data_IF_998719382035
#
_entry.id   IF_998719382035
#
_cell.length_a   1.000
_cell.length_b   1.000
_cell.length_c   1.000
_cell.angle_alpha   90.00
_cell.angle_beta   90.00
_cell.angle_gamma   90.00
#
_symmetry.space_group_name_H-M   'P 1'
#
loop_
_entity.id
_entity.type
_entity.pdbx_description
1 polymer ?
#
# COMPACT_ATOMS: atom_id res chain seq x y z
N UNK A 1 44.08 16.52 17.10
CA UNK A 1 44.69 15.18 15.96
C UNK A 1 44.07 15.70 14.89
N UNK A 2 44.79 15.43 13.95
CA UNK A 2 44.30 16.19 12.19
C UNK A 2 43.14 15.18 11.82
N UNK A 3 42.44 15.43 11.32
CA UNK A 3 40.90 14.77 10.82
C UNK A 3 41.35 14.01 9.75
N UNK A 4 41.42 12.61 10.07
CA UNK A 4 41.34 12.02 9.14
C UNK A 4 40.33 11.90 7.72
N UNK A 5 40.93 12.15 6.69
CA UNK A 5 39.26 12.35 5.94
C UNK A 5 38.77 11.02 5.54
N UNK A 6 37.87 10.98 5.45
CA UNK A 6 36.90 9.83 5.03
C UNK A 6 36.77 9.52 3.54
N UNK A 7 37.70 8.13 3.25
CA UNK A 7 37.02 8.20 2.03
C UNK A 7 35.77 8.95 0.78
N UNK A 8 36.05 9.31 -0.02
CA UNK A 8 35.32 9.52 -0.45
C UNK A 8 33.99 8.51 -0.80
N UNK A 9 34.50 7.15 -1.78
CA UNK A 9 33.67 5.93 -1.82
C UNK A 9 32.49 5.66 -0.80
N UNK A 10 33.68 5.73 0.70
CA UNK A 10 32.51 5.35 1.76
C UNK A 10 31.12 6.43 1.77
N UNK A 11 31.92 7.61 1.95
CA UNK A 11 31.11 9.12 2.18
C UNK A 11 30.13 8.92 1.07
N UNK A 12 30.19 8.80 -0.51
CA UNK A 12 29.23 8.64 -0.88
C UNK A 12 27.85 6.98 -0.53
N UNK A 13 28.40 6.05 -0.31
CA UNK A 13 27.91 4.90 0.08
C UNK A 13 26.74 5.15 1.07
N UNK A 14 27.41 5.85 2.17
CA UNK A 14 26.24 6.06 2.87
C UNK A 14 25.28 7.38 2.82
N UNK A 15 25.93 7.90 2.31
CA UNK A 15 24.46 9.09 1.31
C UNK A 15 23.37 8.46 0.30
N UNK A 16 24.29 7.71 -0.52
CA UNK A 16 23.24 6.68 -1.89
C UNK A 16 22.69 5.88 -0.83
N UNK A 17 22.67 5.35 0.19
CA UNK A 17 22.35 3.78 1.49
C UNK A 17 21.25 4.43 2.12
N UNK A 18 21.51 6.08 2.67
CA UNK A 18 20.40 6.78 3.43
C UNK A 18 19.82 7.67 2.73
N UNK A 19 19.81 7.71 1.52
CA UNK A 19 18.95 8.51 0.05
C UNK A 19 19.40 10.03 0.84
N UNK A 20 20.18 10.41 1.82
CA UNK A 20 20.26 11.66 2.65
C UNK A 20 18.25 11.68 3.70
N UNK A 21 18.44 10.51 3.94
CA UNK A 21 17.24 10.89 5.41
C UNK A 21 17.90 10.30 6.67
N UNK A 22 17.43 11.11 7.37
CA UNK A 22 17.39 10.85 9.13
C UNK A 22 17.30 9.82 9.40
N UNK A 23 17.63 8.47 10.20
CA UNK A 23 17.28 7.14 10.66
C UNK A 23 16.17 7.65 12.03
N UNK A 24 16.87 8.69 12.70
CA UNK A 24 16.27 9.12 13.69
C UNK A 24 15.03 9.54 13.48
N UNK A 25 14.92 10.22 12.73
CA UNK A 25 13.61 11.13 12.43
C UNK A 25 12.88 10.34 11.84
N UNK A 26 12.99 9.42 11.20
CA UNK A 26 12.29 8.31 10.40
C UNK A 26 11.59 7.47 11.58
N UNK A 27 12.50 6.76 12.57
CA UNK A 27 12.18 5.85 13.78
C UNK A 27 11.02 6.64 14.20
N UNK A 28 11.58 7.97 14.66
CA UNK A 28 10.78 8.51 15.63
C UNK A 28 9.20 9.06 14.92
N UNK A 29 9.32 9.18 13.83
CA UNK A 29 8.77 10.43 13.57
C UNK A 29 7.72 9.79 11.71
N UNK A 30 8.16 8.63 11.56
CA UNK A 30 7.99 8.44 9.68
C UNK A 30 8.52 9.44 8.60
N UNK A 31 9.33 10.67 9.41
CA UNK A 31 9.70 11.35 8.29
C UNK A 31 11.04 10.95 7.32
N UNK A 32 10.41 10.86 6.02
CA UNK A 32 10.24 10.07 5.00
C UNK A 32 11.64 11.29 4.10
N UNK A 33 11.53 12.41 4.74
CA UNK A 33 11.84 13.82 3.76
C UNK A 33 13.37 13.57 3.89
N UNK A 34 14.25 14.33 2.48
CA UNK A 34 15.26 14.25 3.17
C UNK A 34 16.06 15.33 3.57
N UNK A 35 16.99 15.28 4.46
CA UNK A 35 17.22 16.62 5.81
C UNK A 35 18.61 16.84 4.75
N UNK A 36 18.96 18.15 5.11
CA UNK A 36 19.94 18.63 5.65
C UNK A 36 20.66 18.12 6.51
N UNK A 37 22.17 17.19 6.51
CA UNK A 37 22.71 16.53 7.56
C UNK A 37 24.15 16.03 7.06
N UNK A 38 24.94 15.31 8.06
CA UNK A 38 25.99 14.98 8.01
C UNK A 38 26.43 13.29 8.32
N UNK A 39 27.45 12.88 8.31
CA UNK A 39 27.80 11.62 8.33
C UNK A 39 28.75 11.79 9.76
N UNK A 40 27.71 10.48 10.96
CA UNK A 40 28.18 10.51 12.38
C UNK A 40 28.56 9.00 12.24
N UNK A 41 30.22 9.59 12.89
CA UNK A 41 30.73 7.66 13.16
C UNK A 41 30.20 7.57 14.78
N UNK A 42 29.47 6.55 14.53
CA UNK A 42 28.80 6.06 16.08
C UNK A 42 29.04 5.47 17.09
N UNK A 43 30.42 5.30 16.94
CA UNK A 43 31.38 4.94 18.15
C UNK A 43 32.22 6.11 18.64
N UNK A 44 31.66 7.35 17.83
CA UNK A 44 32.72 8.20 17.99
C UNK A 44 33.63 8.64 17.94
N UNK A 45 34.57 7.34 16.90
CA UNK A 45 36.25 7.27 16.32
C UNK A 45 35.92 7.72 14.98
N UNK A 46 36.37 8.71 14.92
CA UNK A 46 36.81 9.95 13.72
C UNK A 46 37.19 8.94 12.33
N UNK A 47 38.25 7.47 12.63
CA UNK A 47 39.00 6.98 12.06
C UNK A 47 38.40 5.46 11.87
N UNK A 48 37.25 5.25 12.18
CA UNK A 48 36.67 4.06 12.18
C UNK A 48 35.20 4.32 11.05
N UNK A 49 35.85 3.88 9.80
CA UNK A 49 35.25 4.16 8.06
C UNK A 49 34.33 3.08 8.19
N UNK A 50 34.23 2.09 9.45
CA UNK A 50 33.19 1.14 8.66
C UNK A 50 31.82 1.35 8.45
N UNK A 51 31.06 1.00 7.15
CA UNK A 51 29.35 1.58 6.96
C UNK A 51 28.60 0.92 7.99
N UNK A 52 28.86 -0.22 8.69
CA UNK A 52 28.10 -0.39 10.16
C UNK A 52 28.12 0.67 11.35
N UNK A 53 29.13 1.66 11.60
CA UNK A 53 29.76 2.35 12.32
C UNK A 53 29.12 4.12 11.75
N UNK A 54 28.33 3.71 10.48
CA UNK A 54 28.31 4.79 9.82
C UNK A 54 27.22 5.59 9.77
N UNK A 55 26.36 6.81 9.73
CA UNK A 55 24.89 6.69 9.72
C UNK A 55 24.87 8.29 9.41
N UNK A 56 24.32 8.81 8.69
CA UNK A 56 23.62 9.68 8.04
C UNK A 56 22.50 10.36 9.05
N UNK A 57 22.61 11.26 9.15
CA UNK A 57 21.45 12.27 10.65
C UNK A 57 21.97 13.91 10.34
N UNK A 58 20.04 14.00 10.20
CA UNK A 58 19.77 15.29 10.27
C UNK A 58 20.92 16.56 11.32
N UNK A 59 20.42 17.77 10.86
CA UNK A 59 21.71 17.98 11.61
C UNK A 59 21.36 18.53 13.50
N UNK A 60 19.86 18.49 13.65
CA UNK A 60 19.14 18.59 15.10
C UNK A 60 19.80 17.47 15.56
N UNK A 61 19.62 16.38 14.55
CA UNK A 61 19.96 14.67 15.85
C UNK A 61 21.44 14.04 15.73
N UNK A 62 21.97 14.75 14.27
CA UNK A 62 23.28 14.84 14.49
C UNK A 62 24.67 15.76 16.33
N UNK A 63 24.00 17.09 16.30
CA UNK A 63 24.18 17.69 17.28
C UNK A 63 23.38 16.70 18.86
N UNK A 64 21.85 16.41 18.70
CA UNK A 64 21.71 15.56 19.86
C UNK A 64 22.16 14.45 20.01
N UNK A 65 22.83 13.88 19.18
CA UNK A 65 23.54 12.28 19.81
C UNK A 65 24.78 12.71 19.82
N UNK A 66 26.10 14.16 19.36
CA UNK A 66 27.51 13.89 19.64
C UNK A 66 27.23 15.39 20.73
N UNK A 67 26.32 15.48 21.53
CA UNK A 67 26.43 16.38 22.49
C UNK A 67 26.11 15.52 23.99
N UNK A 68 27.02 15.71 24.89
CA UNK A 68 26.44 14.70 26.29
C UNK A 68 25.77 16.23 27.21
N UNK A 69 24.24 15.60 27.43
CA UNK A 69 23.69 16.84 28.58
C UNK A 69 23.31 15.92 29.80
N UNK A 70 23.64 17.05 30.71
CA UNK A 70 23.37 16.58 32.04
C UNK A 70 21.79 16.25 32.44
N UNK A 71 20.36 17.12 31.65
CA UNK A 71 19.68 17.00 32.04
C UNK A 71 19.01 16.01 31.14
N UNK A 72 18.93 15.77 29.91
CA UNK A 72 18.71 14.82 28.88
C UNK A 72 19.61 13.33 28.49
N UNK A 73 18.62 11.92 27.86
CA UNK A 73 19.12 10.70 27.56
C UNK A 73 19.66 11.66 26.63
N UNK A 74 21.38 11.80 25.88
CA UNK A 74 21.35 11.38 24.54
C UNK A 74 21.08 10.34 24.14
N UNK A 75 20.99 9.66 22.25
CA UNK A 75 20.43 9.03 21.57
C UNK A 75 22.03 7.86 21.96
N UNK A 76 21.94 6.65 21.87
CA UNK A 76 22.76 5.45 22.03
C UNK A 76 23.12 5.13 20.89
N UNK A 77 23.96 4.26 20.78
CA UNK A 77 24.95 3.56 19.21
C UNK A 77 23.90 2.75 19.26
N UNK A 78 23.40 1.64 19.68
CA UNK A 78 22.37 0.91 19.98
C UNK A 78 21.03 1.25 19.14
N UNK A 79 20.39 2.13 19.55
CA UNK A 79 19.18 3.09 18.98
C UNK A 79 19.27 3.64 17.99
N UNK A 80 20.33 4.03 17.57
CA UNK A 80 21.05 4.87 16.49
C UNK A 80 21.06 3.66 14.94
N UNK A 81 21.86 2.58 15.53
CA UNK A 81 21.93 1.14 14.72
C UNK A 81 20.88 0.56 14.29
N UNK A 82 19.39 0.51 15.60
CA UNK A 82 18.21 -0.31 15.00
C UNK A 82 17.56 0.36 14.08
N UNK A 83 17.54 2.05 14.46
CA UNK A 83 16.66 2.82 13.83
C UNK A 83 16.88 2.95 11.73
N UNK A 84 18.52 2.81 11.96
CA UNK A 84 19.18 2.77 10.38
C UNK A 84 19.16 1.20 9.83
N UNK A 85 19.16 0.34 10.41
CA UNK A 85 17.97 -1.15 9.89
C UNK A 85 16.61 -0.88 9.11
N UNK A 86 15.91 -0.12 10.38
CA UNK A 86 14.56 0.07 10.31
C UNK A 86 14.70 0.77 8.75
N UNK A 87 14.99 1.98 8.56
CA UNK A 87 14.88 3.08 7.19
C UNK A 87 15.64 1.94 6.10
N UNK A 88 16.33 1.29 6.09
CA UNK A 88 17.12 0.59 5.11
C UNK A 88 16.12 -0.28 4.72
N UNK A 89 15.69 -1.15 5.51
CA UNK A 89 14.27 -1.96 5.39
C UNK A 89 13.39 -1.47 4.19
N UNK A 90 12.91 0.11 5.12
CA UNK A 90 11.80 0.63 4.66
C UNK A 90 12.39 1.34 3.35
N UNK A 91 13.44 1.31 3.09
CA UNK A 91 13.78 2.00 1.73
C UNK A 91 13.84 1.02 1.12
N UNK A 92 14.29 -0.38 0.95
CA UNK A 92 14.62 -1.31 0.46
C UNK A 92 12.99 -2.03 -0.10
N UNK A 93 12.34 -1.84 0.50
CA UNK A 93 10.44 -2.13 0.64
C UNK A 93 10.30 -0.94 -0.53
N UNK A 94 10.17 0.17 -0.41
CA UNK A 94 9.59 1.62 -0.78
C UNK A 94 10.43 1.48 -2.38
N UNK A 95 11.76 1.34 -2.60
CA UNK A 95 11.94 1.17 -3.88
C UNK A 95 12.46 -0.05 -4.83
N UNK A 96 11.72 -1.24 -4.14
CA UNK A 96 11.50 -2.96 -4.89
C UNK A 96 10.35 -2.68 -5.35
N UNK A 97 8.91 -1.42 -4.28
CA UNK A 97 8.21 -1.61 -5.26
C UNK A 97 7.42 -0.99 -6.11
N UNK A 98 8.10 -2.07 -7.15
CA UNK A 98 7.73 -1.90 -8.67
C UNK A 98 6.59 -0.59 -9.42
N UNK A 99 6.57 -0.07 -9.02
CA UNK A 99 5.50 1.07 -9.48
C UNK A 99 5.44 1.20 -11.02
N UNK A 100 4.95 0.18 -11.61
CA UNK A 100 4.39 0.51 -12.97
C UNK A 100 3.21 1.31 -13.28
N UNK A 101 3.66 2.41 -13.59
CA UNK A 101 2.36 3.27 -14.17
C UNK A 101 1.56 2.99 -15.12
N UNK A 102 0.65 2.34 -15.56
CA UNK A 102 -0.10 2.20 -16.63
C UNK A 102 -0.44 0.70 -16.62
N UNK A 103 0.53 -0.37 -16.52
CA UNK A 103 0.29 -1.46 -16.63
C UNK A 103 0.45 -2.52 -15.20
N UNK A 104 -0.62 -2.61 -14.63
CA UNK A 104 -0.52 -3.38 -13.01
C UNK A 104 -0.30 -5.13 -13.51
N UNK A 105 0.85 -5.40 -13.12
CA UNK A 105 1.78 -6.35 -13.58
C UNK A 105 1.06 -6.56 -11.80
N UNK A 106 -0.02 -7.85 -11.84
CA UNK A 106 -0.45 -8.59 -10.36
C UNK A 106 1.05 -8.98 -10.12
N UNK A 107 1.23 -9.12 -8.58
CA UNK A 107 1.86 -9.86 -7.53
C UNK A 107 1.75 -11.18 -8.33
N UNK A 108 2.52 -12.15 -8.68
CA UNK A 108 2.37 -14.07 -9.25
C UNK A 108 1.42 -14.80 -8.19
N UNK A 109 1.44 -13.92 -7.22
CA UNK A 109 0.33 -14.33 -5.82
C UNK A 109 -0.64 -13.73 -5.26
N UNK A 110 -0.97 -12.89 -6.18
CA UNK A 110 -2.37 -12.14 -5.58
C UNK A 110 -3.60 -13.01 -5.47
N UNK A 111 -4.02 -13.16 -4.54
CA UNK A 111 -5.31 -14.19 -4.88
C UNK A 111 -6.66 -13.73 -5.68
N UNK A 112 -6.63 -12.53 -5.33
CA UNK A 112 -8.25 -11.56 -5.69
C UNK A 112 -7.46 -10.79 -6.69
N UNK A 113 -6.49 -10.35 -7.59
CA UNK A 113 -6.80 -9.35 -8.69
C UNK A 113 -6.62 -9.87 -10.03
N UNK A 114 -7.30 -8.86 -10.85
CA UNK A 114 -7.25 -9.83 -12.00
C UNK A 114 -9.12 -9.49 -12.46
N UNK A 115 -9.11 -10.28 -13.79
CA UNK A 115 -10.41 -10.06 -14.53
C UNK A 115 -11.48 -11.03 -14.25
N UNK A 116 -12.37 -11.14 -13.68
CA UNK A 116 -13.74 -12.02 -13.54
C UNK A 116 -14.37 -12.14 -14.28
N UNK A 117 -15.39 -12.90 -14.72
CA UNK A 117 -16.77 -13.11 -15.48
C UNK A 117 -17.55 -13.65 -14.92
N UNK A 118 -19.01 -13.11 -14.87
CA UNK A 118 -20.47 -13.95 -14.42
C UNK A 118 -20.17 -15.31 -15.18
N UNK A 119 -20.62 -16.57 -14.14
CA UNK A 119 -20.97 -17.41 -14.52
C UNK A 119 -22.56 -17.83 -14.46
N UNK A 120 -23.06 -18.44 -15.95
CA UNK A 120 -24.39 -19.23 -15.59
C UNK A 120 -25.46 -18.15 -16.45
N UNK A 121 -24.73 -16.85 -16.97
CA UNK A 121 -25.83 -15.74 -17.29
C UNK A 121 -25.48 -15.41 -18.90
N UNK A 122 -26.35 -15.97 -19.73
CA UNK A 122 -26.44 -15.59 -21.18
C UNK A 122 -26.95 -14.62 -21.44
N UNK A 123 -27.72 -13.62 -20.53
CA UNK A 123 -29.03 -12.65 -20.68
C UNK A 123 -28.44 -11.76 -19.85
N UNK A 124 -27.75 -11.96 -18.94
CA UNK A 124 -27.09 -10.87 -17.51
C UNK A 124 -25.73 -11.09 -17.44
N UNK A 125 -25.04 -10.87 -18.60
CA UNK A 125 -23.11 -11.32 -18.46
C UNK A 125 -22.64 -10.03 -17.61
N UNK A 126 -22.15 -9.90 -16.85
CA UNK A 126 -21.15 -9.21 -15.97
C UNK A 126 -19.32 -9.28 -16.07
N UNK A 127 -18.80 -8.49 -15.85
CA UNK A 127 -17.25 -8.40 -15.62
C UNK A 127 -17.29 -7.50 -14.45
N UNK A 128 -16.35 -8.07 -14.13
CA UNK A 128 -15.47 -7.16 -12.48
C UNK A 128 -13.89 -7.28 -12.85
N UNK A 129 -13.26 -5.89 -13.03
CA UNK A 129 -11.73 -5.91 -12.67
C UNK A 129 -11.51 -5.58 -11.37
N UNK A 130 -10.36 -6.62 -10.47
CA UNK A 130 -10.04 -6.10 -9.49
C UNK A 130 -7.99 -5.57 -9.38
N UNK A 131 -8.27 -4.81 -8.90
CA UNK A 131 -7.21 -3.88 -9.34
C UNK A 131 -5.98 -3.34 -7.94
N UNK A 132 -5.28 -4.30 -7.31
CA UNK A 132 -4.58 -3.94 -6.59
C UNK A 132 -4.27 -2.25 -6.12
N UNK A 133 -4.17 -2.06 -5.17
CA UNK A 133 -3.53 -0.76 -4.82
C UNK A 133 -2.78 -0.42 -3.73
N UNK A 134 -1.72 0.08 -3.61
CA UNK A 134 -0.40 0.33 -2.11
C UNK A 134 -1.09 -0.12 -1.40
N UNK A 135 -0.74 -0.94 -0.36
CA UNK A 135 -1.01 -1.39 0.52
C UNK A 135 -1.19 -0.01 1.76
N UNK A 136 -2.49 0.04 3.01
CA UNK A 136 -2.34 0.67 4.37
C UNK A 136 -0.91 0.88 4.54
N UNK A 137 -0.54 2.48 5.26
CA UNK A 137 0.19 2.39 6.45
C UNK A 137 0.84 1.08 7.41
N UNK A 138 -0.66 0.57 7.56
CA UNK A 138 -0.71 -0.31 8.32
C UNK A 138 -0.75 -2.03 8.03
N UNK A 139 -0.31 -2.12 6.30
CA UNK A 139 0.26 -3.12 5.95
C UNK A 139 -1.18 -3.49 5.17
N UNK A 140 -2.32 -3.40 5.25
CA UNK A 140 -3.53 -3.82 4.67
C UNK A 140 -4.09 -4.04 3.22
N UNK A 141 -3.99 -4.74 2.61
CA UNK A 141 -4.55 -5.17 1.21
C UNK A 141 -5.62 -4.07 1.10
N UNK A 142 -5.49 -3.45 -0.25
CA UNK A 142 -6.58 -2.56 -0.79
C UNK A 142 -6.90 -2.85 -2.33
N UNK A 143 -8.01 -2.32 -2.77
CA UNK A 143 -8.09 -3.04 -4.20
C UNK A 143 -9.37 -2.16 -4.34
N UNK A 144 -9.15 -1.77 -6.10
CA UNK A 144 -10.39 -0.97 -6.74
C UNK A 144 -10.88 -2.00 -7.89
N UNK A 145 -12.41 -1.75 -7.53
CA UNK A 145 -12.88 -2.62 -8.10
C UNK A 145 -13.92 -1.70 -9.05
N UNK A 146 -13.71 -2.37 -10.00
CA UNK A 146 -13.79 -2.03 -11.67
C UNK A 146 -15.61 -3.03 -12.12
N UNK A 147 -16.65 -2.55 -12.57
CA UNK A 147 -17.33 -3.78 -12.85
C UNK A 147 -18.33 -3.11 -13.91
N UNK A 148 -18.42 -3.69 -15.30
CA UNK A 148 -20.00 -3.48 -16.12
C UNK A 148 -20.84 -4.79 -15.82
N UNK A 149 -21.98 -4.03 -15.97
CA UNK A 149 -22.90 -5.69 -15.78
C UNK A 149 -24.20 -5.04 -17.08
N UNK A 150 -24.94 -5.87 -17.70
CA UNK A 150 -25.69 -5.94 -18.58
C UNK A 150 -26.66 -6.57 -18.17
N UNK A 151 -28.47 -5.86 -18.55
CA UNK A 151 -29.25 -6.95 -18.04
C UNK A 151 -30.41 -6.88 -19.62
N UNK A 152 -31.20 -8.16 -19.75
CA UNK A 152 -31.57 -8.68 -20.68
C UNK A 152 -31.33 -8.23 -22.51
N UNK A 153 -29.67 -8.68 -22.81
CA UNK A 153 -29.15 -8.66 -23.60
C UNK A 153 -29.75 -9.16 -24.96
N UNK A 154 -31.27 -10.03 -24.40
CA UNK A 154 -31.62 -10.68 -25.37
C UNK A 154 -33.08 -10.62 -25.14
N UNK A 155 -33.50 -9.60 -25.02
CA UNK A 155 -34.97 -9.55 -24.05
C UNK A 155 -35.87 -8.32 -24.56
N UNK A 156 -37.14 -8.13 -24.69
CA UNK A 156 -37.76 -6.27 -24.99
C UNK A 156 -37.66 -5.67 -23.82
N UNK A 157 -37.46 -5.99 -22.52
CA UNK A 157 -36.76 -4.55 -21.34
C UNK A 157 -35.35 -4.37 -21.97
N UNK A 158 -34.26 -4.77 -22.64
CA UNK A 158 -32.66 -4.49 -22.15
C UNK A 158 -32.78 -3.80 -23.86
N UNK A 159 -31.44 -3.67 -23.73
CA UNK A 159 -30.09 -3.74 -23.13
C UNK A 159 -29.94 -2.90 -22.02
N UNK A 160 -30.12 -3.18 -20.92
CA UNK A 160 -29.57 -2.22 -19.77
C UNK A 160 -27.80 -2.46 -19.71
N UNK A 161 -27.31 -1.53 -19.24
CA UNK A 161 -25.88 -1.51 -18.52
C UNK A 161 -25.68 -0.73 -17.81
N UNK A 162 -25.42 -1.06 -16.80
CA UNK A 162 -24.51 -0.36 -15.46
C UNK A 162 -22.76 -0.87 -15.21
N UNK A 163 -22.38 -0.13 -14.31
CA UNK A 163 -21.17 -0.02 -13.83
C UNK A 163 -20.95 0.22 -12.26
N UNK A 164 -20.09 -0.49 -11.99
CA UNK A 164 -19.81 -0.08 -10.69
C UNK A 164 -18.28 0.13 -10.34
N UNK A 165 -17.82 0.91 -9.66
CA UNK A 165 -16.85 1.67 -8.95
C UNK A 165 -16.45 1.77 -7.88
N UNK A 166 -15.60 1.15 -7.12
CA UNK A 166 -15.35 1.41 -5.73
C UNK A 166 -13.96 0.92 -5.33
N UNK A 167 -13.33 1.65 -3.89
CA UNK A 167 -12.51 1.58 -3.19
C UNK A 167 -13.07 0.52 -1.85
N UNK A 168 -12.24 -0.72 -1.66
CA UNK A 168 -12.17 -1.25 -0.73
C UNK A 168 -10.86 -1.60 0.03
N UNK A 169 -10.61 -1.97 1.33
CA UNK A 169 -9.51 -2.68 1.88
C UNK A 169 -10.26 -4.68 1.78
N UNK A 170 -9.50 -5.52 2.06
CA UNK A 170 -10.05 -7.07 2.45
C UNK A 170 -10.17 -6.67 3.97
N UNK A 171 -11.35 -6.99 4.18
CA UNK A 171 -12.01 -7.48 5.29
C UNK A 171 -12.14 -8.45 5.74
N UNK A 172 -12.14 -9.15 6.86
CA UNK A 172 -12.68 -10.76 7.35
C UNK A 172 -11.47 -11.66 6.37
N UNK A 173 -10.65 -11.27 5.96
CA UNK A 173 -9.25 -12.13 5.02
C UNK A 173 -10.03 -12.81 3.86
N UNK A 174 -10.95 -12.36 3.56
CA UNK A 174 -12.03 -12.58 2.19
C UNK A 174 -12.71 -12.38 1.25
N UNK A 175 -13.22 -10.84 1.57
CA UNK A 175 -13.97 -9.58 1.74
C UNK A 175 -13.82 -8.54 1.28
N UNK A 176 -14.56 -7.97 -0.02
CA UNK A 176 -14.08 -6.79 -0.44
C UNK A 176 -15.86 -6.34 0.01
N UNK A 177 -15.99 -4.79 0.89
CA UNK A 177 -17.12 -4.09 0.89
C UNK A 177 -17.73 -3.12 0.27
N UNK A 178 -18.33 -2.77 -0.07
CA UNK A 178 -18.89 -1.37 -0.99
C UNK A 178 -20.47 -1.13 -0.12
N UNK A 179 -19.91 -0.04 0.85
CA UNK A 179 -21.03 0.54 1.62
C UNK A 179 -21.66 1.30 0.61
N UNK A 180 -23.00 1.72 0.30
CA UNK A 180 -23.70 3.15 -0.10
C UNK A 180 -25.07 3.37 0.75
N UNK A 181 -25.46 4.45 -0.06
CA UNK A 181 -27.13 5.11 0.44
C UNK A 181 -27.86 4.02 -0.13
N UNK A 182 -28.95 3.46 0.15
CA UNK A 182 -30.29 2.41 -0.07
C UNK A 182 -31.27 3.34 -0.95
N UNK A 183 -31.19 3.48 -2.07
CA UNK A 183 -32.63 3.87 -3.05
C UNK A 183 -34.11 3.75 -2.37
N UNK A 184 -34.18 2.11 -2.39
CA UNK A 184 -35.70 1.58 -1.80
C UNK A 184 -35.48 1.74 0.07
N UNK A 185 -34.55 1.50 0.66
CA UNK A 185 -34.96 2.12 2.62
C UNK A 185 -34.02 3.20 2.49
N UNK A 186 -35.03 4.05 2.49
CA UNK A 186 -34.82 5.50 3.23
C UNK A 186 -34.37 5.74 4.16
N UNK A 187 -32.95 5.83 4.70
CA UNK A 187 -32.22 5.98 5.75
C UNK A 187 -31.04 5.28 5.69
N UNK A 188 -31.20 3.98 5.30
CA UNK A 188 -30.05 2.26 5.37
C UNK A 188 -29.23 2.46 4.30
N UNK A 189 -28.00 2.18 4.73
CA UNK A 189 -26.86 1.86 3.69
C UNK A 189 -27.06 0.66 3.13
N UNK A 190 -27.02 0.40 1.90
CA UNK A 190 -26.86 -1.08 1.20
C UNK A 190 -25.91 -1.11 1.04
N UNK A 191 -25.79 -2.46 0.76
CA UNK A 191 -23.88 -3.20 0.77
C UNK A 191 -24.10 -3.84 -0.65
N UNK A 192 -22.78 -3.93 -0.97
CA UNK A 192 -22.65 -4.64 -2.02
C UNK A 192 -21.23 -5.58 -1.67
N UNK A 193 -21.12 -7.39 -1.28
CA UNK A 193 -20.40 -7.85 -1.15
C UNK A 193 -19.37 -8.40 -2.09
N UNK A 194 -18.26 -8.15 -2.06
CA UNK A 194 -17.14 -8.93 -3.09
C UNK A 194 -16.57 -10.55 -2.23
N UNK A 195 -17.26 -11.30 -2.45
CA UNK A 195 -16.20 -12.93 -1.20
C UNK A 195 -15.35 -13.50 -2.21
N UNK A 196 -14.78 -13.74 -1.93
CA UNK A 196 -13.50 -14.72 -2.26
C UNK A 196 -13.76 -15.87 -1.96
N UNK A 197 -14.01 -17.33 -2.29
CA UNK A 197 -14.20 -18.66 -1.86
C UNK A 197 -13.08 -19.33 -2.08
N UNK A 198 -13.34 -20.43 -0.81
CA UNK A 198 -11.96 -21.65 -0.98
C UNK A 198 -11.60 -22.23 -2.07
N UNK A 199 -12.51 -22.33 -2.36
CA UNK A 199 -12.56 -22.67 -4.02
C UNK A 199 -12.23 -22.23 -5.56
N UNK A 200 -11.96 -20.86 -5.31
CA UNK A 200 -11.37 -20.12 -6.47
C UNK A 200 -11.94 -19.17 -7.12
N UNK A 201 -13.80 -19.36 -6.60
CA UNK A 201 -14.81 -18.36 -7.03
C UNK A 201 -14.53 -16.78 -6.40
N UNK A 202 -15.86 -16.18 -7.03
CA UNK A 202 -15.89 -14.77 -6.76
C UNK A 202 -17.22 -14.64 -6.40
N UNK A 203 -17.90 -14.53 -5.62
CA UNK A 203 -19.31 -14.09 -4.83
C UNK A 203 -19.45 -12.82 -4.89
N UNK A 204 -19.99 -12.22 -5.55
CA UNK A 204 -21.18 -10.83 -5.37
C UNK A 204 -22.44 -11.05 -4.69
N UNK A 205 -22.57 -11.12 -3.51
CA UNK A 205 -24.12 -10.35 -2.76
C UNK A 205 -24.33 -8.96 -2.80
N UNK A 206 -25.41 -8.56 -3.10
CA UNK A 206 -26.11 -7.01 -3.44
C UNK A 206 -27.20 -7.05 -2.51
N UNK A 207 -27.80 -6.12 -1.61
CA UNK A 207 -28.59 -5.19 -0.68
C UNK A 207 -28.86 -4.59 -1.51
N UNK A 208 -30.66 -4.22 -1.89
CA UNK A 208 -31.41 -3.10 -2.71
C UNK A 208 -30.36 -2.90 -4.44
N UNK A 209 -30.59 -3.84 -4.97
CA UNK A 209 -30.57 -3.30 -6.40
C UNK A 209 -31.38 -2.33 -7.15
N UNK A 210 -32.30 -1.83 -6.80
CA UNK A 210 -33.33 -1.25 -7.12
C UNK A 210 -32.74 -0.17 -8.00
N UNK A 211 -32.25 -0.27 -9.24
CA UNK A 211 -32.12 0.24 -10.38
C UNK A 211 -30.77 1.34 -9.51
N UNK A 212 -29.97 0.58 -9.01
CA UNK A 212 -29.28 1.16 -8.41
C UNK A 212 -27.27 1.41 -9.69
N UNK A 213 -27.28 0.53 -10.48
CA UNK A 213 -26.54 0.78 -11.68
C UNK A 213 -27.94 0.89 -13.06
N UNK A 214 -28.80 1.11 -12.76
CA UNK A 214 -29.76 1.09 -14.39
C UNK A 214 -30.57 -0.18 -14.00
N UNK A 215 -31.75 -0.39 -14.66
CA UNK A 215 -32.90 -0.67 -14.46
C UNK A 215 -32.77 -2.15 -14.64
N UNK A 216 -32.88 -2.93 -14.02
CA UNK A 216 -32.75 -4.21 -13.80
C UNK A 216 -31.41 -5.05 -13.65
N UNK A 217 -30.38 -3.72 -13.40
CA UNK A 217 -29.16 -4.38 -13.73
C UNK A 217 -28.35 -4.62 -12.27
N UNK A 218 -27.78 -5.59 -11.86
CA UNK A 218 -26.94 -6.33 -10.83
C UNK A 218 -25.89 -6.82 -10.90
N UNK A 219 -25.04 -7.08 -10.21
CA UNK A 219 -23.68 -7.48 -9.86
C UNK A 219 -23.78 -8.81 -9.07
N UNK A 220 -25.05 -9.16 -8.59
CA UNK A 220 -25.38 -10.05 -7.69
C UNK A 220 -24.69 -11.48 -8.45
N UNK A 221 -24.32 -12.65 -8.34
CA UNK A 221 -23.94 -13.99 -8.91
C UNK A 221 -22.32 -14.55 -8.68
N UNK A 222 -22.15 -15.70 -9.17
CA UNK A 222 -21.01 -16.08 -9.21
C UNK A 222 -19.66 -15.84 -10.29
N UNK A 223 -18.50 -15.56 -10.11
CA UNK A 223 -17.60 -15.11 -11.17
C UNK A 223 -16.23 -16.68 -10.91
N UNK A 224 -15.97 -16.79 -12.30
CA UNK A 224 -14.96 -17.15 -12.15
C UNK A 224 -13.32 -16.14 -12.75
N UNK A 225 -12.39 -16.35 -12.51
CA UNK A 225 -11.23 -15.58 -13.29
C UNK A 225 -11.42 -16.30 -14.64
N UNK A 226 -11.01 -15.15 -15.36
CA UNK A 226 -10.68 -14.92 -16.86
C UNK A 226 -9.28 -15.50 -17.24
#
# INVERSE_FOLDING_TARGET
>A
MARTRMPTEIETAVLLDSRRRCCICFALNRDTNVKPGQIAHLDGNNSNHTIPNLAFLCLEHHDGYDTTTSQSKGFKIAEVKRYKEELMEWLGSALSQKVHYGVLELPASDPYAGQWVRMGSSENPAELQIIPLPDTIDGQARYFVSGVAYFGTSNRYGPNMGTLEFFSQVIHESSLVFVRRSIVLQGEPAITEVIFTDDGHLKVREEDTGGQYGSGVTFDGLYRRA
#
